data_IF_807851549129
#
_entry.id   IF_807851549129
#
_cell.length_a   1.000
_cell.length_b   1.000
_cell.length_c   1.000
_cell.angle_alpha   90.00
_cell.angle_beta   90.00
_cell.angle_gamma   90.00
#
_symmetry.space_group_name_H-M   'P 1'
#
loop_
_entity.id
_entity.type
_entity.pdbx_description
1 polymer ?
#
# COMPACT_ATOMS: atom_id res chain seq x y z
N UNK A 1 44.40 -8.78 2.82
CA UNK A 1 42.81 -9.54 3.39
C UNK A 1 42.25 -8.96 1.82
N UNK A 2 42.07 -9.81 1.09
CA UNK A 2 41.14 -9.03 -0.32
C UNK A 2 39.96 -9.23 0.53
N UNK A 3 39.05 -8.26 1.04
CA UNK A 3 37.62 -7.97 1.01
C UNK A 3 37.03 -8.19 -0.26
N UNK A 4 35.87 -9.11 -0.80
CA UNK A 4 35.39 -9.55 -1.40
C UNK A 4 34.84 -7.82 -2.37
N UNK A 5 35.03 -7.64 -2.93
CA UNK A 5 34.15 -5.99 -3.51
C UNK A 5 32.49 -6.86 -3.70
N UNK A 6 31.93 -5.95 -2.90
CA UNK A 6 30.51 -6.35 -3.02
C UNK A 6 29.84 -6.40 -4.00
N UNK A 7 29.15 -7.83 -4.60
CA UNK A 7 28.89 -8.10 -5.99
C UNK A 7 27.71 -6.92 -6.34
N UNK A 8 28.19 -6.19 -7.36
CA UNK A 8 27.25 -5.27 -7.57
C UNK A 8 26.02 -5.57 -7.89
N UNK A 9 24.79 -5.17 -7.16
CA UNK A 9 23.48 -5.80 -7.55
C UNK A 9 22.75 -5.99 -8.66
N UNK A 10 22.26 -7.24 -8.82
CA UNK A 10 21.52 -7.25 -10.33
C UNK A 10 20.65 -7.09 -10.34
N UNK A 11 20.56 -6.25 -10.70
CA UNK A 11 19.74 -5.08 -11.57
C UNK A 11 19.27 -5.04 -13.28
N UNK A 12 18.34 -5.43 -13.62
CA UNK A 12 17.64 -6.24 -14.78
C UNK A 12 16.73 -5.18 -15.65
N UNK A 13 17.20 -4.23 -16.06
CA UNK A 13 15.63 -3.07 -16.86
C UNK A 13 15.65 -3.48 -17.89
N UNK A 14 14.91 -3.88 -18.66
CA UNK A 14 14.31 -3.90 -19.97
C UNK A 14 12.99 -2.99 -20.41
N UNK A 15 12.99 -1.86 -21.68
CA UNK A 15 12.31 -1.40 -22.31
C UNK A 15 12.20 -1.51 -22.95
N UNK A 16 10.81 -1.29 -23.49
CA UNK A 16 10.39 -1.57 -25.17
C UNK A 16 9.33 -0.53 -25.16
N UNK A 17 9.64 0.50 -26.39
CA UNK A 17 8.59 1.78 -26.56
C UNK A 17 8.06 2.41 -25.44
N UNK A 18 6.49 1.87 -24.82
CA UNK A 18 5.50 2.42 -24.18
C UNK A 18 6.12 1.55 -23.02
N UNK A 19 7.04 0.32 -22.79
CA UNK A 19 7.11 -0.43 -21.67
C UNK A 19 7.97 -0.83 -21.10
N UNK A 20 8.28 -1.30 -20.01
CA UNK A 20 9.23 -1.70 -19.01
C UNK A 20 9.03 -2.77 -17.91
N UNK A 21 10.15 -3.62 -18.37
CA UNK A 21 10.05 -4.42 -16.39
C UNK A 21 11.39 -4.71 -16.17
N UNK A 22 10.96 -4.46 -14.84
CA UNK A 22 12.41 -4.27 -13.67
C UNK A 22 12.57 -5.40 -12.87
N UNK A 23 13.54 -6.04 -12.84
CA UNK A 23 14.25 -7.49 -12.06
C UNK A 23 15.22 -6.81 -11.48
N UNK A 24 14.84 -8.24 -10.28
CA UNK A 24 15.90 -7.57 -9.35
C UNK A 24 16.24 -8.96 -8.85
N UNK A 25 17.57 -9.98 -8.76
CA UNK A 25 18.29 -10.83 -8.52
C UNK A 25 17.55 -12.25 -9.31
N UNK A 26 16.65 -11.61 -10.35
CA UNK A 26 16.47 -12.86 -11.56
C UNK A 26 14.44 -12.99 -10.77
N UNK A 27 13.95 -12.34 -9.63
CA UNK A 27 12.88 -11.55 -9.90
C UNK A 27 12.54 -10.89 -10.35
N UNK A 28 11.16 -11.02 -11.18
CA UNK A 28 10.67 -9.97 -11.75
C UNK A 28 9.72 -8.83 -10.32
N UNK A 29 9.95 -7.62 -10.44
CA UNK A 29 9.79 -7.05 -10.00
C UNK A 29 8.68 -6.23 -10.28
N UNK A 30 8.49 -5.16 -11.51
CA UNK A 30 7.47 -4.27 -11.75
C UNK A 30 7.77 -4.83 -13.60
N UNK A 31 6.21 -4.61 -13.69
CA UNK A 31 5.80 -5.12 -15.14
C UNK A 31 4.92 -3.72 -15.11
N UNK A 32 5.49 -2.94 -16.51
CA UNK A 32 4.62 -1.48 -16.64
C UNK A 32 4.12 -1.84 -18.25
N UNK A 33 2.91 -1.03 -18.70
CA UNK A 33 2.26 -0.66 -20.46
C UNK A 33 1.42 0.38 -19.88
N UNK A 34 0.90 0.64 -21.32
CA UNK A 34 -0.32 1.51 -21.63
C UNK A 34 -1.47 0.85 -20.59
N UNK A 35 -1.65 -0.37 -21.44
CA UNK A 35 -2.72 -1.27 -21.18
C UNK A 35 -2.48 -1.62 -19.52
N UNK A 36 -1.12 -2.22 -19.21
CA UNK A 36 -1.22 -2.70 -18.06
C UNK A 36 -0.51 -1.96 -17.09
N UNK A 37 -0.49 -0.26 -16.63
CA UNK A 37 -0.03 0.24 -15.75
C UNK A 37 0.80 -0.37 -14.62
N UNK A 38 1.53 0.23 -14.09
CA UNK A 38 2.11 -0.59 -12.62
C UNK A 38 1.40 0.51 -11.40
N UNK A 39 1.64 2.11 -12.05
CA UNK A 39 1.27 3.26 -10.79
C UNK A 39 -0.16 3.76 -11.35
N UNK A 40 -0.70 4.26 -10.03
CA UNK A 40 -1.90 5.07 -9.97
C UNK A 40 -1.65 5.90 -9.09
N UNK A 41 -2.11 7.37 -9.06
CA UNK A 41 -2.08 8.22 -8.12
C UNK A 41 -3.06 9.25 -7.88
N UNK A 42 -3.25 9.06 -6.82
CA UNK A 42 -4.59 10.21 -6.77
C UNK A 42 -5.16 11.14 -5.96
N UNK A 43 -6.19 11.48 -5.20
CA UNK A 43 -6.42 12.09 -4.51
C UNK A 43 -7.88 11.73 -3.11
N UNK A 44 -7.63 11.79 -1.94
CA UNK A 44 -8.76 11.41 -1.20
C UNK A 44 -8.77 11.82 0.12
N UNK A 45 -9.89 11.68 0.63
CA UNK A 45 -9.73 12.24 2.46
C UNK A 45 -10.29 10.77 3.17
N UNK A 46 -9.62 11.15 4.31
CA UNK A 46 -9.35 9.85 5.10
C UNK A 46 -10.76 9.96 6.41
N UNK A 47 -12.04 8.52 6.15
CA UNK A 47 -12.69 9.19 7.51
C UNK A 47 -12.79 7.99 8.49
N UNK A 48 -12.01 8.78 9.51
CA UNK A 48 -11.86 8.19 10.95
C UNK A 48 -12.44 8.63 11.82
N UNK A 49 -12.80 7.48 12.31
CA UNK A 49 -14.19 7.28 13.30
C UNK A 49 -13.26 6.25 14.23
N UNK A 50 -12.62 6.82 15.74
CA UNK A 50 -12.07 6.29 16.91
C UNK A 50 -13.18 5.87 17.75
N UNK A 51 -13.52 4.62 18.32
CA UNK A 51 -14.30 4.36 19.61
C UNK A 51 -13.54 3.12 20.35
N UNK A 52 -13.12 4.03 21.52
CA UNK A 52 -12.79 2.71 22.43
C UNK A 52 -11.46 1.93 22.00
N UNK A 53 -10.41 2.80 21.20
CA UNK A 53 -9.35 2.02 20.52
C UNK A 53 -10.03 1.47 19.40
N UNK A 54 -11.45 0.98 18.94
CA UNK A 54 -10.98 0.76 17.84
C UNK A 54 -11.17 1.62 16.82
N UNK A 55 -10.64 1.65 15.29
CA UNK A 55 -10.76 2.51 14.26
C UNK A 55 -11.68 2.09 13.09
N UNK A 56 -12.85 2.98 13.10
CA UNK A 56 -13.56 2.57 11.39
C UNK A 56 -13.07 3.44 10.29
N UNK A 57 -11.72 3.07 9.73
CA UNK A 57 -11.20 3.89 8.32
C UNK A 57 -11.90 3.74 7.10
N UNK A 58 -12.10 4.75 6.47
CA UNK A 58 -13.11 4.49 5.12
C UNK A 58 -12.39 5.71 4.18
N UNK A 59 -11.58 5.51 3.31
CA UNK A 59 -11.74 6.44 2.64
C UNK A 59 -12.49 6.66 1.47
N UNK A 60 -12.80 8.56 1.68
CA UNK A 60 -14.07 8.96 0.33
C UNK A 60 -12.78 9.61 -0.72
N UNK A 61 -12.42 8.28 -1.54
CA UNK A 61 -11.72 8.32 -2.53
C UNK A 61 -12.31 9.27 -3.39
N UNK A 62 -11.53 10.65 -4.13
CA UNK A 62 -11.57 12.13 -4.70
C UNK A 62 -11.33 11.31 -6.46
N UNK A 63 -9.97 10.86 -6.23
CA UNK A 63 -9.80 10.61 -7.87
C UNK A 63 -8.24 9.54 -7.67
N UNK A 64 -8.59 8.36 -8.38
CA UNK A 64 -7.50 7.58 -8.75
C UNK A 64 -6.98 7.33 -10.42
N UNK A 65 -6.28 7.76 -10.91
CA UNK A 65 -5.67 7.92 -12.10
C UNK A 65 -4.34 7.14 -12.28
N UNK A 66 -4.79 6.73 -13.58
CA UNK A 66 -3.74 5.57 -14.18
C UNK A 66 -2.27 6.35 -14.61
N UNK A 67 -1.08 6.41 -14.21
CA UNK A 67 0.10 6.70 -15.44
C UNK A 67 0.59 6.04 -16.11
N UNK A 68 -0.18 6.11 -17.49
CA UNK A 68 -0.19 5.56 -18.23
C UNK A 68 1.33 5.63 -19.25
N UNK A 69 2.22 7.07 -19.50
CA UNK A 69 2.97 7.48 -20.06
C UNK A 69 4.44 6.83 -18.95
N UNK A 70 5.79 6.77 -19.18
CA UNK A 70 6.91 6.66 -18.94
C UNK A 70 7.91 6.54 -19.83
N UNK A 71 8.61 8.03 -19.05
CA UNK A 71 9.74 7.80 -19.50
C UNK A 71 10.81 7.75 -18.23
N UNK A 72 11.69 7.03 -19.13
CA UNK A 72 12.88 6.60 -18.58
C UNK A 72 14.43 7.26 -18.50
N UNK A 73 14.99 7.32 -17.40
CA UNK A 73 15.95 8.24 -17.90
C UNK A 73 17.56 6.98 -16.98
N UNK A 74 18.75 7.09 -17.11
CA UNK A 74 19.66 6.19 -16.19
C UNK A 74 20.26 7.92 -15.19
N UNK A 75 20.08 7.15 -13.84
CA UNK A 75 21.11 8.64 -12.92
C UNK A 75 22.06 7.62 -12.42
N UNK A 76 23.22 8.34 -11.55
CA UNK A 76 24.32 7.55 -11.11
C UNK A 76 24.13 6.64 -10.07
N UNK A 77 22.90 6.32 -9.68
CA UNK A 77 23.25 5.11 -8.86
C UNK A 77 22.05 4.02 -9.48
N UNK A 78 21.46 4.14 -10.46
CA UNK A 78 20.41 3.06 -11.05
C UNK A 78 19.33 3.90 -12.44
N UNK A 79 18.35 3.75 -12.05
CA UNK A 79 17.29 4.53 -13.02
C UNK A 79 16.47 5.80 -12.40
N UNK A 80 15.94 6.89 -12.96
CA UNK A 80 14.44 7.44 -12.70
C UNK A 80 13.49 7.40 -14.01
N UNK A 81 12.08 6.73 -13.57
CA UNK A 81 11.06 6.84 -14.19
C UNK A 81 10.44 8.04 -13.90
N UNK A 82 9.94 8.42 -14.90
CA UNK A 82 8.82 9.90 -14.94
C UNK A 82 8.01 9.16 -15.49
N UNK A 83 6.73 9.20 -14.40
CA UNK A 83 5.42 8.76 -15.04
C UNK A 83 4.42 10.19 -15.02
N UNK A 84 3.72 9.56 -16.09
CA UNK A 84 2.59 11.02 -16.53
C UNK A 84 1.22 10.48 -17.47
N UNK A 85 0.37 11.28 -16.58
CA UNK A 85 -0.85 11.25 -17.55
C UNK A 85 -1.43 12.55 -18.02
N UNK A 86 -0.97 12.77 -19.11
CA UNK A 86 -1.22 14.05 -19.85
C UNK A 86 -0.42 15.26 -19.38
N UNK A 87 -0.19 15.99 -19.67
CA UNK A 87 0.57 17.37 -18.84
C UNK A 87 1.08 17.39 -17.05
N UNK A 88 -0.27 17.67 -16.45
CA UNK A 88 -0.48 18.22 -15.57
C UNK A 88 -0.23 17.24 -14.11
N UNK A 89 -0.55 15.44 -14.80
CA UNK A 89 -0.28 15.10 -13.83
C UNK A 89 1.04 14.03 -13.78
N UNK A 90 1.81 13.57 -12.52
CA UNK A 90 3.17 13.26 -12.64
C UNK A 90 3.89 12.42 -11.37
N UNK A 91 4.27 11.46 -11.71
CA UNK A 91 5.22 11.30 -10.21
C UNK A 91 6.47 10.27 -10.90
N UNK A 92 7.22 10.86 -10.15
CA UNK A 92 8.61 10.09 -10.05
C UNK A 92 9.25 8.78 -9.39
N UNK A 93 9.73 7.97 -9.67
CA UNK A 93 9.96 6.92 -9.13
C UNK A 93 11.89 7.03 -9.21
N UNK A 94 12.45 6.90 -8.26
CA UNK A 94 13.89 6.62 -8.33
C UNK A 94 14.41 5.48 -8.03
N UNK A 95 14.49 4.48 -8.98
CA UNK A 95 14.73 3.09 -8.22
C UNK A 95 16.83 2.57 -8.55
N UNK A 96 17.22 2.34 -7.14
CA UNK A 96 18.59 2.03 -6.76
C UNK A 96 18.91 0.98 -5.88
N UNK A 97 19.97 0.83 -5.88
CA UNK A 97 20.07 0.06 -4.40
C UNK A 97 21.10 0.94 -3.21
N UNK A 98 20.48 0.03 -2.24
CA UNK A 98 21.01 0.81 -0.98
C UNK A 98 22.99 0.43 -0.37
N UNK A 99 23.61 0.58 0.24
CA UNK A 99 24.62 0.44 1.32
C UNK A 99 24.92 -1.41 1.32
N UNK A 100 23.86 -1.49 1.62
CA UNK A 100 23.45 -2.94 2.03
C UNK A 100 23.45 -4.21 0.59
N UNK A 101 22.98 -2.94 -1.03
CA UNK A 101 22.80 -4.06 -1.84
C UNK A 101 21.71 -4.48 -1.85
N UNK A 102 20.67 -3.62 -1.03
CA UNK A 102 19.13 -3.74 -1.00
C UNK A 102 18.43 -2.95 -2.34
N UNK A 103 17.30 -3.63 -2.97
CA UNK A 103 16.78 -2.49 -4.01
C UNK A 103 16.03 -1.90 -3.13
N UNK A 104 15.82 -0.48 -3.74
CA UNK A 104 15.36 0.81 -3.03
C UNK A 104 14.42 1.77 -4.71
N UNK A 105 13.51 1.61 -3.61
CA UNK A 105 12.26 2.68 -4.94
C UNK A 105 11.68 3.32 -4.11
N UNK A 106 11.84 4.75 -4.83
CA UNK A 106 11.34 5.92 -4.23
C UNK A 106 10.74 6.82 -5.12
N UNK A 107 9.31 6.42 -4.36
CA UNK A 107 8.01 7.45 -5.30
C UNK A 107 7.78 8.33 -4.54
N UNK A 108 7.69 9.53 -5.37
CA UNK A 108 7.46 10.48 -5.04
C UNK A 108 6.61 11.49 -6.24
N UNK A 109 4.83 11.76 -5.47
CA UNK A 109 4.07 12.68 -6.86
C UNK A 109 4.83 14.29 -6.34
N UNK A 110 4.16 14.66 -7.72
CA UNK A 110 4.89 15.96 -7.99
C UNK A 110 3.73 16.90 -7.34
N UNK A 111 2.53 16.47 -7.29
CA UNK A 111 1.59 17.52 -6.45
C UNK A 111 1.44 16.72 -5.55
N UNK A 112 1.22 17.85 -4.09
CA UNK A 112 1.02 17.61 -2.78
C UNK A 112 -0.42 16.78 -2.62
N UNK A 113 -0.94 17.49 -3.66
CA UNK A 113 -2.60 17.16 -3.36
C UNK A 113 -3.03 15.87 -3.68
N UNK A 114 -2.00 14.95 -4.33
CA UNK A 114 -2.27 13.19 -4.84
C UNK A 114 -2.11 13.33 -3.94
N UNK A 115 -2.57 12.66 -2.71
CA UNK A 115 -2.04 11.87 -1.14
C UNK A 115 -2.55 10.68 -0.76
N UNK A 116 -2.47 9.63 -2.59
CA UNK A 116 -2.71 8.80 -2.38
C UNK A 116 -1.90 7.73 -4.09
N UNK A 117 -1.13 6.38 -3.35
CA UNK A 117 -0.42 5.65 -4.21
C UNK A 117 -0.82 4.50 -4.28
N UNK A 118 -0.98 4.28 -5.32
CA UNK A 118 -0.82 2.33 -5.45
C UNK A 118 -0.23 1.68 -6.44
N UNK A 119 0.92 1.16 -5.75
CA UNK A 119 1.92 0.55 -6.48
C UNK A 119 1.45 -0.68 -6.97
N UNK A 120 1.76 -1.67 -7.99
CA UNK A 120 1.63 -3.02 -8.34
C UNK A 120 2.89 -3.13 -8.33
N UNK A 121 2.96 -4.81 -7.53
CA UNK A 121 4.48 -5.42 -7.83
C UNK A 121 4.20 -6.59 -8.85
N UNK A 122 4.56 -7.37 -9.44
CA UNK A 122 4.74 -8.52 -10.11
C UNK A 122 4.37 -9.69 -9.10
N UNK A 123 3.96 -10.77 -9.19
CA UNK A 123 3.51 -11.87 -8.37
C UNK A 123 2.93 -13.32 -9.57
N UNK A 124 3.22 -14.16 -9.42
CA UNK A 124 2.98 -15.44 -10.00
C UNK A 124 1.37 -15.97 -8.81
N UNK A 125 0.77 -16.43 -9.29
CA UNK A 125 -0.24 -16.94 -8.90
C UNK A 125 0.23 -18.19 -7.54
N UNK A 126 0.57 -18.57 -7.82
CA UNK A 126 1.28 -19.78 -6.67
C UNK A 126 2.03 -19.44 -5.38
N UNK A 127 2.67 -17.92 -5.66
CA UNK A 127 3.56 -16.85 -4.82
C UNK A 127 2.56 -17.05 -2.98
N UNK A 128 2.83 -17.53 -2.09
CA UNK A 128 2.52 -16.96 -0.98
C UNK A 128 3.45 -15.60 -0.33
N UNK A 129 2.14 -15.35 0.34
CA UNK A 129 2.74 -13.69 1.43
C UNK A 129 2.52 -13.47 2.50
N UNK A 130 3.61 -13.87 2.81
CA UNK A 130 3.77 -13.73 4.44
C UNK A 130 4.13 -12.59 5.18
N UNK A 131 3.89 -12.18 6.56
CA UNK A 131 4.46 -10.95 7.47
C UNK A 131 3.26 -9.99 7.27
N UNK A 132 4.08 -8.71 7.11
CA UNK A 132 2.63 -7.67 7.90
C UNK A 132 2.72 -7.66 9.34
N UNK A 133 3.58 -8.25 10.06
CA UNK A 133 3.43 -7.50 11.13
C UNK A 133 3.23 -9.00 11.93
N UNK A 134 2.58 -8.66 13.01
CA UNK A 134 1.96 -9.73 13.97
C UNK A 134 -0.02 -9.86 13.49
N UNK A 135 0.23 -11.40 12.67
CA UNK A 135 -1.30 -11.56 12.07
C UNK A 135 -1.70 -12.86 13.00
N UNK A 136 -3.41 -12.70 13.50
CA UNK A 136 -3.87 -13.72 14.07
C UNK A 136 -5.02 -14.26 12.82
N UNK A 137 -5.31 -13.88 11.93
CA UNK A 137 -6.24 -14.67 11.26
C UNK A 137 -5.56 -15.63 10.28
N UNK A 138 -4.68 -15.06 9.32
CA UNK A 138 -4.16 -15.83 8.39
C UNK A 138 -2.58 -15.69 8.64
N UNK A 139 -1.84 -17.00 8.24
CA UNK A 139 -0.36 -16.79 8.34
C UNK A 139 -0.10 -16.38 6.66
N UNK A 140 -1.07 -17.36 5.61
CA UNK A 140 -0.69 -16.83 4.13
C UNK A 140 -1.94 -16.04 3.96
N UNK A 141 -1.45 -14.94 3.22
CA UNK A 141 -1.87 -13.83 2.99
C UNK A 141 -2.51 -13.27 1.74
N UNK A 142 -2.08 -14.30 0.68
CA UNK A 142 -2.04 -14.25 -0.16
C UNK A 142 -4.15 -14.42 -1.14
N UNK A 143 -4.45 -13.48 -1.61
CA UNK A 143 -5.76 -13.53 -2.12
C UNK A 143 -6.74 -12.23 -1.20
N UNK A 144 -6.31 -11.63 0.08
CA UNK A 144 -6.11 -11.06 0.94
C UNK A 144 -6.00 -9.85 0.96
N UNK A 145 -7.08 -8.74 1.35
CA UNK A 145 -6.42 -6.87 1.14
C UNK A 145 -6.24 -7.12 2.90
N UNK A 146 -4.79 -6.68 3.32
CA UNK A 146 -4.85 -6.06 4.67
C UNK A 146 -4.63 -4.89 4.77
N UNK A 147 -5.26 -4.63 5.45
CA UNK A 147 -4.88 -2.66 5.79
C UNK A 147 -3.96 -2.45 7.31
N UNK A 148 -2.61 -1.73 6.65
CA UNK A 148 -1.65 -1.63 8.07
C UNK A 148 -1.81 -0.72 8.56
N UNK A 149 -2.77 -0.41 9.88
CA UNK A 149 -2.99 -0.19 10.71
C UNK A 149 -2.82 0.00 12.18
N UNK A 150 -2.01 0.69 13.22
CA UNK A 150 -2.26 0.10 14.24
C UNK A 150 -3.25 0.26 15.45
N UNK A 151 -3.38 -0.44 15.70
CA UNK A 151 -5.27 0.09 16.17
C UNK A 151 -5.14 -0.80 17.65
N UNK A 152 -5.83 -0.97 18.60
CA UNK A 152 -6.12 -2.06 20.02
C UNK A 152 -6.41 -3.04 19.26
N UNK A 153 -6.00 -4.15 19.60
CA UNK A 153 -6.21 -5.69 19.24
C UNK A 153 -7.65 -6.17 19.38
N UNK A 154 -8.70 -5.21 18.71
CA UNK A 154 -10.15 -5.82 18.62
C UNK A 154 -9.99 -7.11 18.09
N UNK A 155 -11.26 -8.08 18.14
CA UNK A 155 -11.63 -8.84 17.16
C UNK A 155 -11.90 -8.12 15.73
N UNK A 156 -10.96 -8.35 14.61
CA UNK A 156 -11.50 -8.56 13.44
C UNK A 156 -13.01 -9.27 13.27
N UNK A 157 -14.08 -8.60 13.36
CA UNK A 157 -15.41 -8.91 13.28
C UNK A 157 -15.53 -9.60 11.80
N UNK A 158 -15.49 -11.45 11.37
CA UNK A 158 -15.96 -11.47 10.40
C UNK A 158 -17.40 -11.35 10.25
N UNK A 159 -17.43 -10.14 9.33
CA UNK A 159 -19.38 -10.54 9.60
C UNK A 159 -19.96 -11.66 8.63
N UNK A 160 -19.80 -12.40 9.59
CA UNK A 160 -20.84 -13.55 9.27
C UNK A 160 -22.08 -13.41 9.66
N UNK A 161 -23.04 -13.52 9.25
CA UNK A 161 -24.31 -13.02 10.30
C UNK A 161 -24.55 -14.11 11.01
N UNK A 162 -24.56 -13.94 12.52
CA UNK A 162 -25.07 -15.13 13.48
C UNK A 162 -26.29 -15.79 12.77
N UNK A 163 -26.51 -17.18 12.67
CA UNK A 163 -27.82 -17.26 12.71
C UNK A 163 -28.51 -17.78 14.02
N UNK A 164 -29.76 -16.86 13.88
CA UNK A 164 -30.10 -16.98 15.21
C UNK A 164 -30.57 -17.57 15.76
N UNK A 165 -29.53 -18.34 16.42
CA UNK A 165 -30.04 -19.75 18.01
C UNK A 165 -31.76 -19.15 18.48
N UNK A 166 -32.12 -20.73 18.56
CA UNK A 166 -33.38 -20.95 19.42
C UNK A 166 -33.23 -19.44 20.85
N UNK A 167 -33.99 -19.00 21.28
CA UNK A 167 -34.54 -18.10 22.45
C UNK A 167 -35.08 -19.21 23.32
N UNK A 168 -33.70 -19.07 24.34
CA UNK A 168 -34.06 -19.92 25.66
C UNK A 168 -34.39 -18.54 26.75
N UNK A 169 -35.41 -18.32 27.11
CA UNK A 169 -35.51 -16.93 28.05
C UNK A 169 -34.81 -17.37 29.34
N UNK A 170 -34.23 -16.03 29.85
CA UNK A 170 -34.24 -16.12 31.45
C UNK A 170 -34.47 -14.39 31.47
N UNK A 171 -35.30 -13.91 32.54
CA UNK A 171 -36.11 -12.70 32.57
C UNK A 171 -34.48 -12.05 33.60
N UNK A 172 -34.13 -10.67 33.45
CA UNK A 172 -33.35 -9.90 34.38
C UNK A 172 -34.52 -8.45 33.91
N UNK A 173 -34.20 -8.02 35.46
CA UNK A 173 -35.74 -6.24 35.03
C UNK A 173 -34.11 -5.46 35.51
N UNK A 174 -34.75 -4.33 33.96
CA UNK A 174 -34.77 -2.98 34.67
C UNK A 174 -32.98 -2.34 35.35
N UNK A 175 -32.20 -1.05 34.61
CA UNK A 175 -32.25 0.17 34.50
C UNK A 175 -32.30 1.06 33.34
N UNK A 176 -33.14 1.70 33.43
CA UNK A 176 -33.10 3.30 32.65
C UNK A 176 -32.02 4.00 33.35
N UNK A 177 -31.31 4.60 32.39
CA UNK A 177 -30.22 5.38 32.33
C UNK A 177 -29.73 6.50 31.20
N UNK A 178 -30.91 7.73 31.20
CA UNK A 178 -30.82 8.72 30.26
C UNK A 178 -29.08 9.60 30.40
N UNK A 179 -28.78 9.81 29.64
CA UNK A 179 -27.63 10.58 29.91
C UNK A 179 -26.79 10.80 28.55
N UNK A 180 -27.00 11.92 28.37
CA UNK A 180 -25.80 12.38 27.23
C UNK A 180 -25.26 12.34 26.35
N UNK A 181 -25.52 12.56 25.52
CA UNK A 181 -24.32 12.68 23.82
C UNK A 181 -23.25 12.37 23.67
N UNK A 182 -22.61 11.59 23.03
CA UNK A 182 -21.81 11.29 22.51
C UNK A 182 -21.17 12.16 21.09
N UNK A 183 -20.09 13.14 21.56
CA UNK A 183 -19.89 14.16 20.78
C UNK A 183 -18.39 13.28 20.05
N UNK A 184 -18.66 11.91 19.11
CA UNK A 184 -17.58 11.59 17.97
C UNK A 184 -16.64 12.77 17.80
N UNK A 185 -15.61 12.44 18.39
CA UNK A 185 -14.37 13.33 17.80
C UNK A 185 -13.77 12.52 16.65
N UNK A 186 -14.43 13.36 15.58
CA UNK A 186 -13.97 12.70 14.20
C UNK A 186 -12.40 13.50 14.09
N UNK A 187 -11.70 12.94 13.99
CA UNK A 187 -10.09 13.02 14.01
C UNK A 187 -9.94 13.01 12.13
N UNK A 188 -9.85 14.27 11.63
CA UNK A 188 -9.40 14.43 10.72
C UNK A 188 -7.95 14.74 10.77
N UNK A 189 -7.45 13.14 10.52
CA UNK A 189 -6.21 13.42 9.95
C UNK A 189 -5.59 13.01 8.50
N UNK A 190 -5.58 14.43 8.34
CA UNK A 190 -4.46 14.81 6.82
C UNK A 190 -3.16 14.21 7.00
N UNK A 191 -2.80 12.88 7.20
CA UNK A 191 -1.47 12.24 7.05
C UNK A 191 -1.41 11.82 5.68
N UNK A 192 -1.05 13.40 4.85
CA UNK A 192 -1.04 12.71 2.84
C UNK A 192 0.31 12.11 2.95
N UNK A 193 0.13 10.90 1.87
CA UNK A 193 1.01 10.14 1.76
C UNK A 193 1.31 10.62 0.35
N UNK A 194 2.33 11.55 -0.01
CA UNK A 194 2.98 11.72 -1.55
C UNK A 194 4.37 11.23 -1.83
N UNK A 195 4.88 10.82 -0.90
CA UNK A 195 5.83 10.00 -1.38
C UNK A 195 5.90 8.17 -0.83
N UNK A 196 6.77 7.65 -1.58
CA UNK A 196 6.40 5.78 -0.66
C UNK A 196 7.85 5.18 -1.28
N UNK A 197 8.61 5.04 0.07
CA UNK A 197 9.88 3.93 0.17
C UNK A 197 10.00 2.51 0.00
N UNK A 198 9.71 1.91 -0.67
CA UNK A 198 10.14 0.28 -0.59
C UNK A 198 11.51 -0.19 -0.99
N UNK A 199 11.72 -1.01 0.36
CA UNK A 199 13.09 -1.76 0.76
C UNK A 199 13.28 -3.04 -0.01
N UNK A 200 13.19 -3.89 -0.77
CA UNK A 200 13.04 -5.06 -1.49
C UNK A 200 14.25 -5.70 -0.77
N UNK A 201 14.19 -6.70 -0.10
CA UNK A 201 15.23 -7.68 0.76
C UNK A 201 14.19 -9.16 0.16
N UNK A 202 15.15 -9.28 -0.32
CA UNK A 202 15.42 -11.00 -1.03
C UNK A 202 15.69 -12.24 -0.25
#
# INVERSE_FOLDING_TARGET
MDTPRPQLPDFQFHQNNDSFTLHFQQRLILTHSKDNPCLWIGSGIADIDMFRGNFSIKDKLQEKIALTDAIVSQSPDGWLIHFSRGSDISATLNISADDQGRLLLELQNDNLNHNRIWLRLAAQPEDHIYGCGEQFSYFDLRGKPFPLWTSDKALVAINKPMSPGRPTAKKMRAATITGLSSHSLRLSARRSITAMLITVAI
#
